data_IF_183210853445
#
_entry.id   IF_183210853445
#
_cell.length_a   1.000
_cell.length_b   1.000
_cell.length_c   1.000
_cell.angle_alpha   90.00
_cell.angle_beta   90.00
_cell.angle_gamma   90.00
#
_symmetry.space_group_name_H-M   'P 1'
#
loop_
_entity.id
_entity.type
_entity.pdbx_description
1 polymer ?
#
# COMPACT_ATOMS: atom_id res chain seq x y z
N UNK A 1 8.75 -14.05 1.57
CA UNK A 1 8.78 -12.89 2.17
C UNK A 1 7.25 -12.01 1.76
N UNK A 2 5.82 -11.73 2.19
CA UNK A 2 4.92 -11.37 2.00
C UNK A 2 5.44 -9.69 2.06
N UNK A 3 5.09 -8.73 1.11
CA UNK A 3 5.39 -7.54 0.94
C UNK A 3 3.82 -6.96 1.03
N UNK A 4 3.39 -6.17 2.10
CA UNK A 4 2.80 -5.78 2.63
C UNK A 4 2.26 -4.93 3.81
N UNK A 5 1.41 -4.46 4.23
CA UNK A 5 1.47 -3.57 5.37
C UNK A 5 0.35 -4.29 6.25
N UNK A 6 0.26 -4.29 7.50
CA UNK A 6 -0.59 -4.76 8.75
C UNK A 6 -1.27 -3.52 9.63
N UNK A 7 -2.07 -4.00 10.24
CA UNK A 7 -2.24 -3.22 11.21
C UNK A 7 -1.30 -2.73 12.12
N UNK A 8 -1.32 -1.24 12.36
CA UNK A 8 0.33 -0.93 12.88
C UNK A 8 0.61 -1.66 14.29
N UNK A 9 1.51 -2.20 15.08
CA UNK A 9 1.92 -3.05 16.12
C UNK A 9 0.76 -4.24 16.44
N UNK A 10 0.28 -5.14 15.04
CA UNK A 10 -0.99 -6.12 15.26
C UNK A 10 -0.51 -7.07 13.94
N UNK A 11 0.75 -8.45 14.87
CA UNK A 11 1.42 -9.07 13.69
C UNK A 11 0.03 -10.28 13.56
N UNK A 12 -1.22 -10.05 13.73
CA UNK A 12 -2.31 -11.18 14.19
C UNK A 12 -3.08 -10.49 12.56
N UNK A 13 -2.69 -9.55 12.62
CA UNK A 13 -4.25 -8.85 11.66
C UNK A 13 -3.01 -8.95 10.04
N UNK A 14 -4.29 -9.28 8.87
CA UNK A 14 -3.86 -9.30 7.68
C UNK A 14 -3.06 -8.08 6.97
N UNK A 15 -2.90 -8.26 5.66
CA UNK A 15 -1.89 -7.38 4.83
C UNK A 15 -2.84 -6.72 4.22
N UNK A 16 -2.48 -5.52 3.98
CA UNK A 16 -3.01 -4.63 2.89
C UNK A 16 -2.82 -3.81 1.87
N UNK A 17 -3.04 -3.92 0.82
CA UNK A 17 -2.70 -3.33 -0.43
C UNK A 17 -2.72 -1.57 -0.35
N UNK A 18 -3.99 -1.14 -0.24
CA UNK A 18 -4.16 0.39 -0.33
C UNK A 18 -3.73 1.19 0.43
N UNK A 19 -3.23 0.56 1.85
CA UNK A 19 -2.50 1.02 2.64
C UNK A 19 -0.52 0.95 2.07
N UNK A 20 -0.42 0.30 1.79
CA UNK A 20 1.07 -0.31 0.98
C UNK A 20 1.35 0.66 -0.28
N UNK A 21 0.15 0.88 -1.19
CA UNK A 21 0.62 1.09 -2.02
C UNK A 21 0.51 3.25 -1.76
N UNK A 22 -0.40 3.29 -1.06
CA UNK A 22 -0.27 4.73 -0.03
C UNK A 22 1.19 5.08 0.54
N UNK A 23 1.89 4.54 1.31
CA UNK A 23 3.06 4.16 2.28
C UNK A 23 4.26 4.22 1.00
N UNK A 24 4.65 3.45 -0.05
CA UNK A 24 4.82 3.63 -1.09
C UNK A 24 4.81 4.62 -1.80
N UNK A 25 3.94 5.00 -2.52
CA UNK A 25 3.77 6.52 -2.96
C UNK A 25 4.06 7.60 -1.90
N UNK A 26 4.08 8.09 -0.93
CA UNK A 26 4.58 8.89 0.02
C UNK A 26 6.49 8.60 0.23
N UNK A 27 6.33 7.38 0.40
CA UNK A 27 7.99 7.66 0.49
C UNK A 27 8.46 7.73 -0.87
N UNK A 28 8.49 7.47 -1.75
CA UNK A 28 8.91 7.80 -3.29
C UNK A 28 8.78 9.06 -3.47
N UNK A 29 7.29 9.88 -2.95
CA UNK A 29 7.36 11.14 -3.39
C UNK A 29 8.58 11.98 -2.36
N UNK A 30 8.28 11.73 -1.09
CA UNK A 30 9.35 12.22 -0.43
C UNK A 30 10.78 12.11 -0.75
N UNK A 31 11.59 11.07 -0.86
CA UNK A 31 12.55 10.66 -1.50
C UNK A 31 12.95 11.66 -3.01
N UNK A 32 12.22 12.25 -3.93
CA UNK A 32 11.92 12.52 -4.83
C UNK A 32 11.79 14.03 -4.53
N UNK A 33 11.63 14.28 -3.78
CA UNK A 33 11.25 15.59 -3.37
C UNK A 33 12.73 16.44 -1.99
N UNK A 34 13.26 15.45 -1.73
CA UNK A 34 14.22 14.95 -0.85
C UNK A 34 13.87 15.41 0.76
N UNK A 35 12.88 15.46 0.74
CA UNK A 35 12.11 15.71 2.00
C UNK A 35 13.20 14.61 3.23
N UNK A 36 12.88 13.71 2.82
CA UNK A 36 14.26 12.38 3.64
C UNK A 36 14.74 11.71 2.72
N UNK A 37 16.06 11.06 3.76
CA UNK A 37 17.13 10.64 3.26
C UNK A 37 16.70 9.52 1.76
N UNK A 38 17.67 8.98 0.69
CA UNK A 38 17.38 8.44 -0.57
C UNK A 38 17.91 7.00 0.13
N UNK A 39 18.28 6.75 1.12
CA UNK A 39 18.27 5.44 1.46
C UNK A 39 17.01 4.74 1.46
N UNK A 40 15.80 4.86 1.86
CA UNK A 40 14.53 5.02 1.85
C UNK A 40 14.10 4.15 0.77
N UNK A 41 14.58 4.70 -0.01
CA UNK A 41 14.23 3.99 -1.64
C UNK A 41 13.81 2.74 -1.72
N UNK A 42 14.83 2.17 -1.34
CA UNK A 42 15.14 0.29 -0.99
C UNK A 42 13.61 0.41 -0.26
N UNK A 43 12.81 0.94 0.62
CA UNK A 43 11.87 0.32 1.10
C UNK A 43 10.44 0.24 0.25
N UNK A 44 10.42 1.76 -0.21
CA UNK A 44 9.82 1.89 -1.55
C UNK A 44 9.56 0.95 -2.50
N UNK A 45 10.71 0.59 -2.54
CA UNK A 45 10.72 -0.43 -4.06
C UNK A 45 10.09 -1.95 -3.82
N UNK A 46 10.32 -2.06 -2.15
CA UNK A 46 9.85 -3.40 -1.40
C UNK A 46 8.67 -3.35 -1.43
N UNK A 47 7.72 -2.57 -1.08
CA UNK A 47 6.22 -1.98 -0.54
C UNK A 47 5.51 -1.63 -2.63
N UNK A 48 6.45 -1.22 -3.16
CA UNK A 48 5.75 -1.33 -4.52
C UNK A 48 5.74 -2.49 -5.01
N UNK A 49 6.63 -3.44 -4.82
CA UNK A 49 7.14 -4.81 -5.21
C UNK A 49 5.56 -5.89 -4.12
N UNK A 50 5.24 -5.39 -3.71
CA UNK A 50 3.80 -6.09 -2.56
C UNK A 50 2.67 -5.72 -3.58
N UNK A 51 2.93 -4.49 -4.14
CA UNK A 51 1.45 -4.04 -4.10
C UNK A 51 1.23 -4.28 -6.15
N UNK A 52 2.52 -4.20 -6.97
CA UNK A 52 2.12 -5.18 -8.26
C UNK A 52 2.18 -6.70 -8.37
N UNK A 53 2.60 -7.09 -6.97
CA UNK A 53 2.10 -8.64 -7.33
C UNK A 53 0.79 -8.93 -6.83
N UNK A 54 -0.41 -7.59 -5.91
CA UNK A 54 -1.42 -7.90 -5.81
C UNK A 54 -2.49 -7.17 -6.92
N UNK A 55 -2.02 -6.94 -8.07
CA UNK A 55 -2.77 -6.24 -9.29
C UNK A 55 -3.15 -7.68 -10.09
N UNK A 56 -4.28 -7.93 -10.39
CA UNK A 56 -4.59 -9.75 -10.88
C UNK A 56 -4.25 -8.97 -12.35
N UNK A 57 -4.76 -9.90 -13.57
CA UNK A 57 -4.85 -9.79 -14.59
C UNK A 57 -5.59 -9.01 -15.50
N UNK A 58 -7.16 -8.43 -14.97
CA UNK A 58 -7.76 -7.51 -15.35
C UNK A 58 -7.86 -6.13 -14.59
N UNK A 59 -6.19 -5.96 -14.04
CA UNK A 59 -6.09 -4.23 -13.79
C UNK A 59 -6.37 -4.20 -11.91
N UNK A 60 -7.22 -5.64 -11.18
CA UNK A 60 -7.83 -4.85 -10.00
C UNK A 60 -6.13 -5.11 -9.02
N UNK A 61 -6.37 -4.17 -8.07
CA UNK A 61 -5.37 -4.46 -6.93
C UNK A 61 -6.79 -5.34 -6.13
N UNK A 62 -6.01 -6.42 -6.01
CA UNK A 62 -6.57 -7.23 -4.58
C UNK A 62 -5.56 -7.03 -3.26
N UNK A 63 -6.42 -7.43 -2.20
CA UNK A 63 -6.23 -7.44 -0.93
C UNK A 63 -6.26 -5.90 -0.49
N UNK A 64 -7.47 -5.42 -0.37
CA UNK A 64 -8.30 -4.23 0.05
C UNK A 64 -8.74 -4.63 0.36
N UNK A 65 -8.73 -3.65 2.24
CA UNK A 65 -10.01 -3.47 3.33
C UNK A 65 -10.95 -2.91 2.74
N UNK A 66 -12.03 -3.35 3.44
CA UNK A 66 -13.38 -2.55 2.60
C UNK A 66 -13.46 -1.46 3.54
N UNK A 67 -14.67 -0.29 3.07
CA UNK A 67 -14.66 0.84 3.51
C UNK A 67 -14.98 0.85 5.29
N UNK A 68 -13.86 1.23 5.67
CA UNK A 68 -13.46 1.44 7.24
C UNK A 68 -14.41 2.35 7.77
N UNK A 69 -15.01 2.45 9.23
CA UNK A 69 -15.59 3.86 9.62
C UNK A 69 -14.27 3.87 10.63
N UNK A 70 -15.38 4.29 11.77
CA UNK A 70 -14.23 4.20 13.29
C UNK A 70 -14.69 3.38 13.81
N UNK A 71 -13.66 2.34 14.21
CA UNK A 71 -13.79 0.83 15.39
C UNK A 71 -13.85 1.42 17.04
N UNK A 72 -14.83 0.64 17.43
CA UNK A 72 -14.32 0.33 19.12
C UNK A 72 -13.46 0.10 19.37
N UNK A 73 -12.72 -1.07 18.72
CA UNK A 73 -11.70 -1.82 19.46
C UNK A 73 -11.07 -2.18 18.08
N UNK A 74 -9.61 -2.70 18.03
CA UNK A 74 -8.54 -3.53 17.44
C UNK A 74 -9.50 -4.78 16.65
N UNK A 75 -10.22 -5.80 17.28
CA UNK A 75 -10.84 -6.77 16.40
C UNK A 75 -11.98 -6.37 15.51
N UNK A 76 -12.18 -4.92 15.30
CA UNK A 76 -13.01 -4.62 14.59
C UNK A 76 -12.00 -4.29 13.06
N UNK A 77 -11.04 -3.87 13.57
CA UNK A 77 -9.93 -3.57 11.98
C UNK A 77 -9.90 -4.98 11.74
N UNK A 78 -9.31 -5.69 12.59
CA UNK A 78 -9.18 -7.11 11.74
C UNK A 78 -10.08 -7.73 10.98
N UNK A 79 -11.60 -7.99 11.77
CA UNK A 79 -12.83 -8.71 10.70
C UNK A 79 -13.06 -7.88 9.34
N UNK A 80 -13.02 -6.81 9.03
CA UNK A 80 -12.98 -5.65 7.81
C UNK A 80 -12.82 -6.64 6.35
N UNK A 81 -13.70 -6.86 5.99
CA UNK A 81 -13.31 -7.98 4.64
C UNK A 81 -12.39 -6.96 3.43
N UNK A 82 -11.89 -8.44 2.91
CA UNK A 82 -10.62 -8.06 1.71
C UNK A 82 -11.62 -8.08 0.62
N UNK A 83 -11.62 -6.75 -0.11
CA UNK A 83 -12.06 -6.89 -1.71
C UNK A 83 -11.63 -5.98 -2.87
N UNK A 84 -11.86 -6.15 -3.75
CA UNK A 84 -11.43 -4.60 -5.07
C UNK A 84 -12.25 -3.42 -4.47
N UNK A 85 -11.48 -2.48 -4.28
CA UNK A 85 -12.33 -0.84 -4.08
C UNK A 85 -11.58 -0.19 -4.95
N UNK A 86 -12.05 1.08 -5.31
CA UNK A 86 -12.14 2.15 -6.15
C UNK A 86 -10.78 3.32 -5.51
N UNK A 87 -10.58 3.13 -4.37
CA UNK A 87 -9.88 4.20 -3.24
C UNK A 87 -8.50 2.91 -3.53
N UNK A 88 -8.86 2.21 -3.45
CA UNK A 88 -7.06 0.85 -3.79
C UNK A 88 -6.56 1.05 -4.91
N UNK A 89 -7.56 0.88 -6.23
CA UNK A 89 -7.35 1.08 -7.39
C UNK A 89 -6.42 2.76 -7.78
N UNK A 90 -7.22 3.99 -6.92
CA UNK A 90 -6.70 5.38 -7.27
C UNK A 90 -5.01 5.48 -6.32
N UNK A 91 -4.80 4.28 -5.01
CA UNK A 91 -3.59 4.29 -4.37
C UNK A 91 -2.62 3.84 -5.57
N UNK A 92 -2.90 2.52 -5.92
CA UNK A 92 -2.00 2.10 -6.66
C UNK A 92 -1.53 2.79 -8.03
N UNK A 93 -2.43 3.69 -8.88
CA UNK A 93 -2.20 4.71 -10.17
C UNK A 93 -1.51 5.55 -9.23
N UNK A 94 -1.39 6.37 -8.09
CA UNK A 94 -0.72 7.55 -7.51
C UNK A 94 0.45 6.68 -7.33
N UNK A 95 0.74 5.82 -6.85
CA UNK A 95 1.96 4.93 -6.44
C UNK A 95 3.02 4.90 -7.64
N UNK A 96 2.61 3.77 -8.34
CA UNK A 96 3.15 3.17 -9.85
C UNK A 96 3.19 4.68 -11.11
N UNK A 97 2.68 5.66 -10.75
CA UNK A 97 2.89 7.24 -11.79
C UNK A 97 3.59 7.54 -11.12
N UNK A 98 4.38 7.79 -9.53
CA UNK A 98 5.18 8.14 -8.93
C UNK A 98 6.73 7.48 -9.07
N UNK A 99 6.16 6.49 -9.46
CA UNK A 99 7.18 5.18 -9.67
C UNK A 99 8.14 5.34 -10.79
N UNK A 100 7.26 5.97 -11.82
CA UNK A 100 7.84 5.90 -13.53
C UNK A 100 8.75 6.92 -13.08
N UNK A 101 8.80 8.43 -12.10
CA UNK A 101 9.67 9.47 -12.09
C UNK A 101 11.37 8.78 -11.77
N UNK A 102 11.56 7.55 -11.48
CA UNK A 102 12.69 6.84 -11.42
C UNK A 102 13.74 6.73 -12.31
N UNK A 103 13.42 6.53 -13.99
CA UNK A 103 13.33 6.08 -14.93
C UNK A 103 13.36 7.82 -16.06
N UNK A 104 12.95 8.17 -15.48
CA UNK A 104 13.48 10.00 -15.84
C UNK A 104 15.12 10.41 -15.57
#
# INVERSE_FOLDING_TARGET
MACGIRCWNDPDSYLESSATAGFAFGILKSVRKRYIDGKYLQVAEKALQGVVKQINTDGELMQVSFGTAMGKNLDYYRQVPLTSMPYGQAMAILCLVEYLNVYL
#
